data_IF_412166124968
#
_entry.id   IF_412166124968
#
_cell.length_a   1.000
_cell.length_b   1.000
_cell.length_c   1.000
_cell.angle_alpha   90.00
_cell.angle_beta   90.00
_cell.angle_gamma   90.00
#
_symmetry.space_group_name_H-M   'P 1'
#
loop_
_entity.id
_entity.type
_entity.pdbx_description
1 polymer ?
#
# COMPACT_ATOMS: atom_id res chain seq x y z
N UNK A 1 -9.51 9.97 32.03
CA UNK A 1 -9.90 9.24 30.57
C UNK A 1 -9.82 7.74 31.38
N UNK A 2 -10.60 7.51 30.49
CA UNK A 2 -11.01 5.98 30.69
C UNK A 2 -10.23 4.77 29.75
N UNK A 3 -9.99 4.13 29.74
CA UNK A 3 -8.89 2.91 29.28
C UNK A 3 -9.12 3.20 28.04
N UNK A 4 -10.41 2.83 27.13
CA UNK A 4 -11.18 2.68 25.71
C UNK A 4 -10.32 4.27 25.07
N UNK A 5 -10.55 5.60 25.76
CA UNK A 5 -9.83 6.81 25.51
C UNK A 5 -8.54 7.21 25.59
N UNK A 6 -7.92 6.28 26.27
CA UNK A 6 -6.28 6.07 26.28
C UNK A 6 -6.01 5.36 25.03
N UNK A 7 -6.24 3.72 24.43
CA UNK A 7 -5.86 3.92 23.61
C UNK A 7 -6.69 4.17 22.64
N UNK A 8 -7.68 4.71 22.11
CA UNK A 8 -7.91 6.02 20.88
C UNK A 8 -6.66 7.11 20.77
N UNK A 9 -6.53 7.59 21.89
CA UNK A 9 -5.70 8.38 21.70
C UNK A 9 -4.08 7.68 21.17
N UNK A 10 -3.56 6.83 21.60
CA UNK A 10 -2.23 6.49 21.15
C UNK A 10 -2.16 6.08 19.67
N UNK A 11 -3.23 5.67 19.66
CA UNK A 11 -3.43 4.55 17.96
C UNK A 11 -3.38 6.27 16.99
N UNK A 12 -4.33 7.28 17.65
CA UNK A 12 -3.96 8.58 16.78
C UNK A 12 -2.75 9.17 16.57
N UNK A 13 -2.22 9.22 17.94
CA UNK A 13 -1.18 9.78 17.96
C UNK A 13 -0.27 9.30 17.20
N UNK A 14 0.40 7.48 17.26
CA UNK A 14 1.06 6.87 16.90
C UNK A 14 1.31 7.17 14.78
N UNK A 15 -0.48 6.89 14.82
CA UNK A 15 -0.64 7.04 13.42
C UNK A 15 -0.46 8.26 13.04
N UNK A 16 -0.35 9.71 13.61
CA UNK A 16 -0.33 10.85 13.25
C UNK A 16 1.93 10.64 13.12
N UNK A 17 2.34 10.55 13.96
CA UNK A 17 3.68 9.85 14.12
C UNK A 17 4.24 9.43 12.97
N UNK A 18 3.76 8.13 12.49
CA UNK A 18 4.12 7.35 11.51
C UNK A 18 3.82 8.21 9.99
N UNK A 19 3.01 8.83 9.86
CA UNK A 19 2.40 9.31 8.72
C UNK A 19 3.38 10.72 8.06
N UNK A 20 4.24 11.38 9.97
CA UNK A 20 5.20 12.63 9.48
C UNK A 20 6.65 12.03 8.93
N UNK A 21 6.93 10.61 9.61
CA UNK A 21 7.87 10.29 9.21
C UNK A 21 8.20 9.66 7.95
N UNK A 22 7.19 8.69 7.37
CA UNK A 22 6.94 7.95 6.62
C UNK A 22 6.80 8.63 5.06
N UNK A 23 5.75 9.34 5.15
CA UNK A 23 4.59 9.92 4.04
C UNK A 23 5.57 11.41 3.78
N UNK A 24 5.78 12.46 5.28
CA UNK A 24 6.25 13.56 4.82
C UNK A 24 7.49 13.89 5.35
N UNK A 25 8.56 13.23 5.54
CA UNK A 25 9.69 12.80 5.96
C UNK A 25 10.15 13.68 7.21
N UNK A 26 9.58 14.07 7.52
CA UNK A 26 9.49 15.42 8.65
C UNK A 26 9.20 14.39 10.48
N UNK A 27 9.85 13.67 10.91
CA UNK A 27 9.77 12.85 11.84
C UNK A 27 10.06 14.00 12.94
N UNK A 28 8.36 14.08 13.79
CA UNK A 28 8.60 15.09 14.99
C UNK A 28 8.48 14.11 16.85
N UNK A 29 8.81 13.44 16.47
CA UNK A 29 9.60 12.34 18.01
C UNK A 29 10.52 11.58 17.61
N UNK A 30 11.64 10.93 18.66
CA UNK A 30 12.36 9.80 18.17
C UNK A 30 12.02 8.33 17.89
N UNK A 31 12.72 8.08 17.37
CA UNK A 31 12.41 6.68 17.55
C UNK A 31 12.16 5.79 18.93
N UNK A 32 13.09 6.36 19.73
CA UNK A 32 12.83 5.76 21.47
C UNK A 32 11.54 6.32 21.92
N UNK A 33 11.35 7.68 21.99
CA UNK A 33 9.76 7.58 21.91
C UNK A 33 8.68 7.10 21.44
N UNK A 34 9.10 6.79 20.32
CA UNK A 34 7.67 6.31 19.27
C UNK A 34 7.48 4.56 19.71
N UNK A 35 8.81 3.97 20.08
CA UNK A 35 8.53 2.79 20.54
C UNK A 35 7.80 2.56 21.93
N UNK A 36 8.11 3.58 22.92
CA UNK A 36 7.94 3.51 24.20
C UNK A 36 6.18 3.18 23.87
N UNK A 37 5.34 4.59 23.65
CA UNK A 37 4.31 4.58 23.08
C UNK A 37 3.82 3.54 22.29
N UNK A 38 4.45 2.86 21.14
CA UNK A 38 4.02 1.88 20.77
C UNK A 38 3.65 0.24 21.73
N UNK A 39 4.70 0.10 22.58
CA UNK A 39 4.83 -0.94 23.69
C UNK A 39 3.90 -0.75 24.52
N UNK A 40 3.52 0.65 25.36
CA UNK A 40 2.38 0.95 26.10
C UNK A 40 0.92 0.46 25.56
N UNK A 41 0.52 1.14 23.73
CA UNK A 41 -0.05 0.31 23.33
C UNK A 41 -0.35 -0.70 23.44
N UNK A 42 0.50 -1.70 22.50
CA UNK A 42 0.27 -3.15 22.84
C UNK A 42 0.08 -3.84 24.11
N UNK A 43 0.28 -3.15 25.05
CA UNK A 43 0.47 -3.55 26.58
C UNK A 43 -1.33 -3.44 26.68
N UNK A 44 -1.69 -2.13 26.62
CA UNK A 44 -3.23 -1.63 26.59
C UNK A 44 -4.02 -2.47 25.66
N UNK A 45 -3.76 -3.05 24.90
CA UNK A 45 -4.25 -3.73 23.68
C UNK A 45 -4.66 -5.12 24.06
N UNK A 46 -3.86 -5.32 24.57
CA UNK A 46 -3.52 -6.69 24.74
C UNK A 46 -4.45 -7.42 26.12
N UNK A 47 -4.69 -6.13 27.02
CA UNK A 47 -5.07 -6.37 28.14
C UNK A 47 -6.90 -5.72 28.29
N UNK A 48 -7.31 -5.61 26.93
CA UNK A 48 -8.28 -4.90 26.56
C UNK A 48 -8.84 -5.06 24.93
N UNK A 49 -9.09 -6.96 24.70
CA UNK A 49 -9.04 -7.47 23.52
C UNK A 49 -10.52 -6.75 22.70
N UNK A 50 -11.39 -6.29 23.76
CA UNK A 50 -12.57 -6.07 23.22
C UNK A 50 -12.52 -4.42 22.56
N UNK A 51 -11.09 -3.72 22.98
CA UNK A 51 -11.22 -3.21 21.87
C UNK A 51 -10.05 -2.56 20.72
N UNK A 52 -10.25 -4.09 19.97
CA UNK A 52 -9.40 -4.75 18.92
C UNK A 52 -9.57 -3.77 17.42
N UNK A 53 -8.45 -3.24 17.38
CA UNK A 53 -8.86 -2.56 15.58
C UNK A 53 -7.81 -3.25 14.71
N UNK A 54 -8.23 -3.23 13.45
CA UNK A 54 -7.13 -4.24 12.57
C UNK A 54 -6.52 -2.86 11.88
N UNK A 55 -6.91 -1.86 12.25
CA UNK A 55 -6.17 -0.77 11.66
C UNK A 55 -5.11 -0.31 12.81
N UNK A 56 -4.73 -0.69 13.95
CA UNK A 56 -3.62 -0.31 15.16
C UNK A 56 -2.60 0.02 14.45
N UNK A 57 -1.90 1.02 14.83
CA UNK A 57 -0.39 0.64 15.33
C UNK A 57 0.24 -0.35 15.07
N UNK A 58 -0.26 -1.17 16.30
CA UNK A 58 0.28 -2.74 16.61
C UNK A 58 0.07 -4.00 15.71
N UNK A 59 -1.17 -3.78 14.59
CA UNK A 59 -1.20 -4.69 13.86
C UNK A 59 0.01 -4.99 12.85
N UNK A 60 0.85 -4.06 12.73
CA UNK A 60 1.41 -3.75 11.64
C UNK A 60 3.02 -5.11 11.51
N UNK A 61 2.95 -5.08 12.98
CA UNK A 61 4.24 -6.37 13.38
C UNK A 61 3.89 -7.36 13.38
N UNK A 62 4.26 -8.32 12.14
CA UNK A 62 3.65 -9.56 12.42
C UNK A 62 2.44 -10.29 12.48
N UNK A 63 1.73 -10.29 11.17
CA UNK A 63 0.91 -11.32 10.84
C UNK A 63 1.98 -12.80 10.68
N UNK A 64 0.67 -13.98 10.74
CA UNK A 64 1.32 -15.01 10.42
C UNK A 64 1.63 -15.25 8.90
N UNK A 65 2.29 -15.73 8.08
CA UNK A 65 3.02 -15.96 6.67
C UNK A 65 1.65 -17.00 6.27
N UNK A 66 0.49 -16.24 5.29
CA UNK A 66 -0.95 -16.70 5.36
C UNK A 66 0.02 -17.20 3.76
N UNK A 67 -0.10 -18.70 3.99
CA UNK A 67 0.53 -19.70 2.20
C UNK A 67 -0.70 -19.38 1.50
N UNK A 68 -1.95 -19.48 1.93
CA UNK A 68 -2.68 -19.08 0.87
C UNK A 68 -3.64 -18.04 1.00
N UNK A 69 -3.76 -17.50 -0.42
CA UNK A 69 -4.18 -15.84 -0.35
C UNK A 69 -5.92 -15.98 -0.95
N UNK A 70 -6.36 -15.68 -0.35
CA UNK A 70 -7.88 -15.61 -0.86
C UNK A 70 -8.46 -15.08 -2.23
N UNK A 71 -8.70 -15.69 -3.09
CA UNK A 71 -9.06 -14.62 -4.47
C UNK A 71 -10.24 -13.94 -3.43
N UNK A 72 -10.30 -12.88 -4.35
CA UNK A 72 -11.17 -11.53 -4.41
C UNK A 72 -11.63 -10.85 -5.71
N UNK A 73 -13.07 -10.88 -6.16
CA UNK A 73 -13.11 -9.80 -7.52
C UNK A 73 -12.87 -8.24 -7.23
N UNK A 74 -12.42 -7.91 -8.39
CA UNK A 74 -12.46 -5.99 -8.46
C UNK A 74 -13.75 -5.69 -8.92
N UNK A 75 -13.94 -4.45 -8.04
CA UNK A 75 -14.99 -3.69 -7.97
C UNK A 75 -14.94 -3.37 -9.54
N UNK A 76 -13.66 -2.79 -9.53
CA UNK A 76 -13.25 -2.21 -11.04
C UNK A 76 -12.22 -2.36 -11.49
N UNK A 77 -12.55 -3.22 -12.96
CA UNK A 77 -11.19 -4.00 -13.56
C UNK A 77 -10.02 -3.09 -13.24
N UNK A 78 -8.81 -4.23 -13.41
CA UNK A 78 -7.64 -3.57 -13.45
C UNK A 78 -6.83 -4.06 -14.97
N UNK A 79 -6.61 -2.59 -15.52
CA UNK A 79 -5.69 -3.14 -16.80
C UNK A 79 -4.51 -2.84 -17.10
N UNK A 80 -3.96 -3.77 -18.02
CA UNK A 80 -2.74 -4.19 -18.48
C UNK A 80 -2.80 -2.60 -18.66
N UNK A 81 -0.58 -2.55 -18.89
CA UNK A 81 -0.89 -1.52 -20.47
C UNK A 81 -0.07 -1.99 -21.31
N UNK A 82 -0.36 -1.49 -22.44
CA UNK A 82 0.37 -2.07 -23.61
C UNK A 82 1.43 -1.57 -24.17
N UNK A 83 2.45 -1.94 -24.97
CA UNK A 83 3.47 -1.48 -25.01
C UNK A 83 3.87 -1.17 -26.70
N UNK A 84 4.86 0.03 -26.58
CA UNK A 84 5.04 0.29 -28.07
C UNK A 84 6.44 0.30 -28.01
N UNK A 85 7.02 -0.57 -29.09
CA UNK A 85 8.59 -0.72 -29.12
C UNK A 85 9.16 0.34 -30.73
N UNK A 86 8.37 1.06 -31.16
CA UNK A 86 8.85 1.90 -32.18
C UNK A 86 7.93 2.89 -32.47
N UNK A 87 8.67 3.85 -32.94
CA UNK A 87 8.15 5.17 -33.15
C UNK A 87 6.47 5.32 -33.75
N UNK A 88 6.41 4.52 -35.59
CA UNK A 88 5.07 3.91 -35.45
C UNK A 88 4.02 3.46 -35.06
N UNK A 89 4.42 2.42 -33.98
CA UNK A 89 3.47 1.65 -32.94
C UNK A 89 2.83 3.23 -31.97
N UNK A 90 4.08 4.51 -31.34
CA UNK A 90 3.22 5.55 -30.88
C UNK A 90 2.69 6.16 -31.86
N UNK A 91 2.73 6.60 -33.26
CA UNK A 91 2.07 7.56 -33.65
C UNK A 91 0.19 6.88 -33.97
N UNK A 92 0.49 5.51 -34.57
CA UNK A 92 -0.79 4.90 -34.33
C UNK A 92 -1.46 5.01 -33.07
N UNK A 93 -1.13 4.52 -32.20
CA UNK A 93 -1.77 4.71 -30.43
C UNK A 93 -1.91 6.11 -30.49
N UNK A 94 -1.28 7.32 -31.05
CA UNK A 94 -1.59 9.06 -30.74
C UNK A 94 -2.68 9.02 -31.79
N UNK A 95 -2.90 8.63 -33.06
CA UNK A 95 -3.84 9.16 -34.06
C UNK A 95 -5.12 8.14 -33.63
N UNK A 96 -4.98 7.00 -33.03
CA UNK A 96 -6.31 6.48 -32.49
C UNK A 96 -6.70 7.15 -31.32
N UNK A 97 -5.83 7.38 -30.26
CA UNK A 97 -6.77 8.63 -29.36
C UNK A 97 -7.35 10.04 -29.69
N UNK A 98 -6.77 10.78 -30.43
CA UNK A 98 -7.19 11.60 -30.96
C UNK A 98 -8.86 10.87 -31.64
N UNK A 99 -9.11 10.08 -32.44
CA UNK A 99 -10.02 9.78 -33.00
C UNK A 99 -10.82 9.57 -31.97
N UNK A 100 -10.45 8.66 -31.09
CA UNK A 100 -11.82 8.78 -29.79
C UNK A 100 -11.87 10.01 -28.99
N UNK A 101 -11.32 10.73 -28.92
CA UNK A 101 -10.85 12.18 -27.98
C UNK A 101 -11.94 13.35 -28.98
N UNK A 102 -12.10 13.12 -30.06
CA UNK A 102 -12.55 13.85 -31.45
C UNK A 102 -11.63 14.94 -31.25
N UNK A 103 -10.16 15.89 -31.05
CA UNK A 103 -9.41 16.64 -30.39
C UNK A 103 -8.04 16.20 -31.12
N UNK A 104 -7.66 17.04 -31.78
CA UNK A 104 -6.37 17.15 -32.17
C UNK A 104 -4.96 18.09 -30.84
N UNK A 105 -5.90 18.38 -29.98
CA UNK A 105 -5.49 18.95 -28.60
C UNK A 105 -5.14 18.07 -27.57
N UNK A 106 -4.48 17.21 -27.69
CA UNK A 106 -3.97 16.47 -25.96
C UNK A 106 -2.89 16.52 -25.62
N UNK A 107 -3.14 16.49 -24.25
CA UNK A 107 -1.88 17.14 -23.48
C UNK A 107 -1.59 15.72 -22.53
N UNK A 108 -0.57 15.33 -22.51
CA UNK A 108 0.42 13.91 -22.25
C UNK A 108 1.15 14.74 -20.87
N UNK A 109 1.06 13.20 -20.24
CA UNK A 109 2.22 13.10 -18.90
C UNK A 109 3.00 11.98 -19.36
N UNK A 110 4.17 12.18 -18.41
CA UNK A 110 5.14 10.76 -19.32
C UNK A 110 5.80 10.37 -17.38
N UNK A 111 5.52 9.37 -17.41
CA UNK A 111 5.89 8.45 -16.08
C UNK A 111 6.91 7.13 -16.19
N UNK A 112 7.45 7.19 -15.08
CA UNK A 112 7.93 5.62 -15.03
C UNK A 112 7.55 4.70 -15.31
N UNK A 113 7.91 3.55 -15.63
CA UNK A 113 6.77 2.60 -15.31
C UNK A 113 7.61 1.38 -14.51
N UNK A 114 7.40 1.67 -13.08
CA UNK A 114 8.44 0.46 -12.18
C UNK A 114 7.90 -0.71 -12.49
N UNK A 115 8.87 -1.59 -12.38
CA UNK A 115 8.19 -2.96 -12.66
C UNK A 115 8.19 -3.58 -10.57
N UNK A 116 7.63 -4.23 -10.70
CA UNK A 116 6.54 -4.16 -9.24
C UNK A 116 5.55 -6.02 -9.68
N UNK A 117 4.97 -5.31 -8.28
CA UNK A 117 3.80 -6.19 -7.88
C UNK A 117 2.38 -5.34 -8.06
N UNK A 118 1.38 -5.34 -9.30
CA UNK A 118 -0.05 -4.20 -9.27
C UNK A 118 -0.83 -4.23 -8.15
N UNK A 119 -1.18 -3.46 -7.51
CA UNK A 119 -2.07 -3.38 -5.94
C UNK A 119 -3.34 -2.45 -6.34
N UNK A 120 -4.57 -2.79 -5.94
CA UNK A 120 -5.74 -1.91 -5.67
C UNK A 120 -5.97 -2.23 -4.29
N UNK A 121 -5.81 -0.93 -3.44
CA UNK A 121 -6.27 -0.59 -2.15
C UNK A 121 -7.37 -0.02 -2.11
N UNK A 122 -8.19 -0.28 -1.06
CA UNK A 122 -9.94 -0.19 -1.03
C UNK A 122 -9.29 0.74 1.02
N UNK A 123 -9.88 2.15 0.53
CA UNK A 123 -10.00 2.69 1.44
C UNK A 123 -11.77 3.74 1.76
N UNK A 124 -11.99 2.85 3.02
CA UNK A 124 -13.51 3.30 3.42
C UNK A 124 -13.01 4.40 4.69
N UNK A 125 -14.17 5.36 4.66
CA UNK A 125 -13.74 6.47 5.73
C UNK A 125 -12.60 6.80 6.58
N UNK A 126 -11.62 6.35 5.28
CA UNK A 126 -9.99 7.23 5.60
C UNK A 126 -9.51 6.23 6.42
N UNK A 127 -9.92 4.47 6.36
CA UNK A 127 -8.88 3.42 7.08
C UNK A 127 -9.02 2.90 5.65
N UNK A 128 -7.58 2.15 5.91
CA UNK A 128 -7.55 1.09 5.30
C UNK A 128 -8.12 -0.12 5.52
N UNK A 129 -8.88 -0.93 4.60
CA UNK A 129 -9.64 -1.75 4.26
C UNK A 129 -9.24 -3.25 3.74
N UNK A 130 -8.59 -3.07 2.66
CA UNK A 130 -8.20 -3.98 1.80
C UNK A 130 -7.16 -3.59 0.62
N UNK A 131 -6.38 -4.84 0.36
CA UNK A 131 -5.21 -4.76 -0.48
C UNK A 131 -5.72 -5.91 -1.79
N UNK A 132 -5.62 -5.94 -2.63
CA UNK A 132 -5.80 -6.76 -3.90
C UNK A 132 -4.90 -6.88 -4.62
N UNK A 133 -3.68 -7.96 -5.33
CA UNK A 133 -3.27 -7.61 -6.07
C UNK A 133 -4.03 -7.78 -7.42
N UNK A 134 -3.18 -7.52 -9.01
CA UNK A 134 -3.78 -7.42 -10.25
C UNK A 134 -4.78 -8.35 -10.45
N UNK A 135 -3.53 -9.75 -10.45
CA UNK A 135 -4.52 -11.29 -10.89
C UNK A 135 -4.61 -11.13 -12.30
N UNK A 136 -5.36 -11.48 -12.80
CA UNK A 136 -6.18 -11.61 -14.26
C UNK A 136 -6.74 -9.88 -14.55
N UNK A 137 -6.82 -8.97 -13.81
CA UNK A 137 -7.92 -7.89 -13.70
C UNK A 137 -8.95 -7.63 -13.50
N UNK A 138 -9.74 -9.19 -13.34
CA UNK A 138 -10.79 -9.07 -12.58
C UNK A 138 -11.31 -9.75 -11.80
N UNK A 139 -9.84 -10.69 -10.84
CA UNK A 139 -10.02 -10.82 -9.90
C UNK A 139 -8.64 -11.09 -9.14
N UNK A 140 -8.28 -11.12 -8.00
CA UNK A 140 -6.39 -11.49 -7.88
C UNK A 140 -6.32 -11.60 -6.32
N UNK A 141 -5.38 -12.04 -5.70
CA UNK A 141 -5.35 -12.43 -4.58
C UNK A 141 -5.62 -11.25 -3.21
N UNK A 142 -6.19 -11.66 -2.34
CA UNK A 142 -6.11 -10.76 -1.11
C UNK A 142 -5.10 -10.59 -0.04
N UNK A 143 -4.28 -9.69 0.16
CA UNK A 143 -3.06 -9.39 0.32
C UNK A 143 -2.99 -8.42 1.51
N UNK A 144 -3.69 -7.77 2.28
CA UNK A 144 -4.37 -7.30 3.18
C UNK A 144 -3.54 -7.00 4.21
N UNK A 145 -2.79 -8.29 5.00
CA UNK A 145 -2.16 -8.73 5.79
C UNK A 145 -0.93 -8.10 5.91
N UNK A 146 -0.03 -8.50 4.19
CA UNK A 146 1.17 -8.29 3.82
C UNK A 146 1.23 -6.97 3.56
N UNK A 147 0.01 -5.87 2.71
CA UNK A 147 0.74 -4.39 2.37
C UNK A 147 0.48 -3.75 3.91
N UNK A 148 -0.40 -4.19 4.49
CA UNK A 148 -0.15 -3.64 5.98
C UNK A 148 0.99 -2.98 6.67
N UNK A 149 2.05 -4.16 6.49
CA UNK A 149 3.35 -4.24 6.65
C UNK A 149 4.40 -2.96 5.63
N UNK A 150 3.75 -2.30 5.14
CA UNK A 150 4.63 -1.19 4.14
C UNK A 150 4.46 -0.26 4.65
N UNK A 151 5.38 0.07 5.70
CA UNK A 151 5.06 1.34 6.25
C UNK A 151 4.55 2.80 5.78
N UNK A 152 5.16 3.08 4.18
CA UNK A 152 4.75 4.41 3.94
C UNK A 152 3.60 4.45 3.09
N UNK A 153 2.43 2.94 3.27
CA UNK A 153 0.95 3.10 2.96
C UNK A 153 0.35 3.37 4.68
N UNK A 154 -0.11 4.36 4.26
CA UNK A 154 -0.83 4.90 5.37
C UNK A 154 -2.10 3.80 6.05
N UNK A 155 -2.45 3.44 7.02
CA UNK A 155 -3.44 2.74 7.38
C UNK A 155 -4.56 3.35 7.84
N UNK A 156 -4.27 4.75 8.71
CA UNK A 156 -5.03 6.19 8.38
C UNK A 156 -4.97 7.08 7.49
N UNK A 157 -6.12 7.88 6.83
CA UNK A 157 -5.98 9.04 6.24
C UNK A 157 -6.15 10.01 7.07
N UNK A 158 -5.81 11.08 6.60
CA UNK A 158 -6.17 12.81 7.61
C UNK A 158 -6.52 13.49 5.89
N UNK A 159 -7.31 14.80 6.57
CA UNK A 159 -7.76 15.62 5.76
C UNK A 159 -8.28 15.59 4.84
N UNK A 160 -9.03 16.04 3.77
CA UNK A 160 -10.29 15.75 2.93
C UNK A 160 -10.04 14.87 1.99
N UNK A 161 -11.19 13.21 2.48
CA UNK A 161 -10.65 12.39 1.05
C UNK A 161 -12.38 11.66 0.86
N UNK A 162 -12.40 11.32 -0.80
CA UNK A 162 -14.12 10.41 -0.23
C UNK A 162 -14.35 9.32 0.78
N UNK A 163 -15.30 8.96 0.72
CA UNK A 163 -15.75 8.15 1.69
C UNK A 163 -15.36 6.57 1.30
N UNK A 164 -15.07 6.62 0.48
CA UNK A 164 -14.98 5.02 -0.20
C UNK A 164 -14.47 5.80 -1.72
N UNK A 165 -12.67 4.67 -1.45
CA UNK A 165 -12.48 4.83 -2.75
C UNK A 165 -11.39 3.36 -2.86
N UNK A 166 -10.81 3.66 -4.56
CA UNK A 166 -9.79 2.36 -4.59
C UNK A 166 -8.88 3.56 -5.26
N UNK A 167 -7.23 2.80 -4.50
CA UNK A 167 -5.88 3.78 -5.08
C UNK A 167 -5.65 2.59 -5.46
N UNK A 168 -4.89 2.71 -6.79
CA UNK A 168 -3.83 1.54 -7.17
C UNK A 168 -2.63 2.22 -7.16
N UNK A 169 -1.59 1.26 -7.02
CA UNK A 169 -0.26 1.46 -7.12
C UNK A 169 0.66 0.56 -7.96
N UNK A 170 1.80 0.14 -7.28
CA UNK A 170 3.09 -0.63 -7.95
C UNK A 170 3.73 -0.35 -6.56
N UNK A 171 3.98 -1.84 -5.78
CA UNK A 171 4.81 -2.38 -4.95
C UNK A 171 5.74 -2.62 -5.72
N UNK A 172 7.37 -2.52 -5.21
CA UNK A 172 8.49 -2.60 -5.74
C UNK A 172 9.81 -2.94 -4.76
N UNK A 173 10.46 -3.27 -4.96
CA UNK A 173 11.85 -3.38 -4.15
C UNK A 173 12.75 -2.87 -4.57
N UNK A 174 13.67 -1.57 -3.89
CA UNK A 174 15.00 -1.21 -4.29
C UNK A 174 16.09 -2.33 -4.46
N UNK A 175 16.64 -1.84 -5.27
CA UNK A 175 18.00 -2.48 -5.58
C UNK A 175 18.71 -2.73 -3.99
N UNK A 176 18.83 -1.42 -3.28
CA UNK A 176 19.28 -1.62 -2.28
C UNK A 176 19.12 -2.53 -0.97
N UNK A 177 17.26 -2.97 -1.36
CA UNK A 177 16.86 -3.25 -0.06
C UNK A 177 16.86 -4.90 -0.96
N UNK A 178 16.63 -5.16 -2.29
CA UNK A 178 17.01 -6.28 -2.51
C UNK A 178 18.43 -6.85 -2.24
N UNK A 179 19.37 -6.17 -1.97
CA UNK A 179 20.71 -6.70 -2.56
C UNK A 179 21.17 -7.20 -0.59
N UNK A 180 20.31 -6.13 -0.28
CA UNK A 180 20.20 -6.62 1.67
C UNK A 180 19.29 -8.06 1.86
N UNK A 181 18.22 -8.40 1.28
CA UNK A 181 17.44 -9.62 1.46
C UNK A 181 18.06 -10.63 0.67
N UNK A 182 18.76 -10.74 -0.06
CA UNK A 182 20.02 -11.69 -0.66
C UNK A 182 21.27 -11.90 0.09
N UNK A 183 21.79 -10.69 0.85
CA UNK A 183 22.66 -11.11 1.36
C UNK A 183 22.43 -12.00 2.33
N UNK A 184 21.74 -11.81 3.32
CA UNK A 184 20.91 -12.67 4.51
C UNK A 184 20.67 -13.71 4.41
N UNK A 185 19.39 -13.94 3.35
CA UNK A 185 19.24 -15.69 2.53
C UNK A 185 20.38 -15.81 1.15
N UNK A 186 21.38 -16.32 1.07
CA UNK A 186 22.02 -16.52 -0.06
C UNK A 186 21.39 -17.86 -0.27
N UNK A 187 21.07 -18.15 -1.53
CA UNK A 187 20.06 -19.14 -2.60
C UNK A 187 19.09 -19.28 -2.62
N UNK A 188 18.18 -18.51 -1.65
CA UNK A 188 16.40 -17.99 -1.65
C UNK A 188 15.43 -18.04 -2.52
N UNK A 189 16.44 -16.45 -3.36
CA UNK A 189 15.76 -15.86 -3.98
C UNK A 189 16.27 -16.17 -5.66
N UNK A 190 15.39 -16.74 -6.29
CA UNK A 190 15.06 -17.18 -7.80
C UNK A 190 15.14 -16.10 -8.44
N UNK A 191 15.38 -16.42 -10.09
CA UNK A 191 15.01 -15.25 -10.54
C UNK A 191 13.39 -14.86 -10.95
N UNK A 192 12.82 -16.03 -10.85
CA UNK A 192 11.35 -15.70 -10.84
C UNK A 192 10.69 -15.03 -9.65
N UNK A 193 11.40 -15.02 -8.51
CA UNK A 193 11.00 -13.58 -7.32
C UNK A 193 11.53 -11.96 -7.59
N UNK A 194 11.43 -11.98 -8.87
CA UNK A 194 12.40 -10.07 -9.68
C UNK A 194 10.48 -9.75 -9.78
N UNK A 195 9.44 -10.34 -9.74
CA UNK A 195 8.61 -9.71 -9.72
C UNK A 195 7.90 -8.75 -8.46
#
# INVERSE_FOLDING_TARGET
MSVKEKIENLRKELHQHNYNYYVLDNPTISDFEFDEKLRELQTLEAANPEFYDPNSPTVRVGGEVTKVFPTVSHEFRMYSLDNSYNFEDLEEWYNRTKKILETDEIEFVTELKYDGASISILYEQGKFVQAVTRGDGFQGDEITSNVKTIKNIPLQLYGNFPEKFYMRGEIYLTRKAFDKINHYEIGRASCRERV
#
